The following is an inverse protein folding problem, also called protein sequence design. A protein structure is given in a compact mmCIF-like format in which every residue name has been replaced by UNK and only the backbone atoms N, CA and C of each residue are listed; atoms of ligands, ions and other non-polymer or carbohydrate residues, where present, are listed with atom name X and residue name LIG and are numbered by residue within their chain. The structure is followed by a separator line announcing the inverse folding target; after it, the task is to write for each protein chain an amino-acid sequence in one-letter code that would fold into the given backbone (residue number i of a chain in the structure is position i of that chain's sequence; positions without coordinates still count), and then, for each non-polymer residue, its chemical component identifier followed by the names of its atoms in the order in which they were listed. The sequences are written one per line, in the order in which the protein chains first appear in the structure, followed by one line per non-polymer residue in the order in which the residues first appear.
data_IF_121167375956
#
_entry.id   IF_121167375956
#
_cell.length_a   1.000
_cell.length_b   1.000
_cell.length_c   1.000
_cell.angle_alpha   90.00
_cell.angle_beta   90.00
_cell.angle_gamma   90.00
#
_symmetry.space_group_name_H-M   'P 1'
#
loop_
_entity.id
_entity.type
_entity.pdbx_description
1 polymer ?
#
# COMPACT_ATOMS: atom_id res chain seq x y z
N UNK A 1 -8.65 -20.59 6.54
CA UNK A 1 -8.14 -20.32 7.84
C UNK A 1 -7.06 -19.62 8.77
N UNK A 2 -7.81 -19.10 9.85
CA UNK A 2 -7.11 -17.89 10.81
C UNK A 2 -6.47 -18.47 11.66
N UNK A 3 -5.30 -18.15 12.11
CA UNK A 3 -4.61 -18.66 13.30
C UNK A 3 -5.19 -18.39 14.41
N UNK A 4 -5.45 -18.91 15.21
CA UNK A 4 -6.08 -18.64 16.47
C UNK A 4 -4.85 -18.02 17.47
N UNK A 5 -3.57 -18.34 17.58
CA UNK A 5 -2.66 -16.96 18.16
C UNK A 5 -2.39 -16.13 17.98
N UNK A 6 -3.05 -15.62 16.72
CA UNK A 6 -3.20 -13.92 16.87
C UNK A 6 -4.65 -13.20 16.40
N UNK A 7 -5.08 -12.38 16.55
CA UNK A 7 -5.79 -11.48 16.26
C UNK A 7 -5.32 -9.82 15.95
N UNK A 8 -6.28 -9.84 14.52
CA UNK A 8 -6.39 -8.19 13.81
C UNK A 8 -7.77 -7.64 14.78
N UNK A 9 -6.72 -6.66 15.60
CA UNK A 9 -8.06 -6.09 16.37
C UNK A 9 -9.05 -4.95 15.66
N UNK A 10 -8.15 -4.37 15.13
CA UNK A 10 -8.22 -2.88 14.44
C UNK A 10 -7.55 -2.45 13.56
N UNK A 11 -8.08 -1.66 12.65
CA UNK A 11 -7.46 -0.66 11.37
C UNK A 11 -7.82 0.15 11.53
N UNK A 12 -6.95 1.54 11.70
CA UNK A 12 -7.16 2.51 12.27
C UNK A 12 -6.95 3.38 10.58
N UNK A 13 -7.10 4.82 10.52
CA UNK A 13 -6.36 5.44 9.19
C UNK A 13 -6.67 6.75 9.99
N UNK A 14 -5.40 7.03 9.69
CA UNK A 14 -5.54 8.49 9.74
C UNK A 14 -4.89 10.04 8.41
N UNK A 15 -5.48 10.38 7.42
CA UNK A 15 -5.50 11.14 6.61
C UNK A 15 -5.23 12.62 6.57
N UNK A 16 -3.89 13.39 6.19
CA UNK A 16 -3.45 14.62 6.49
C UNK A 16 -2.85 15.16 5.16
N UNK A 17 -2.53 16.41 5.30
CA UNK A 17 -2.17 17.30 4.16
C UNK A 17 -0.52 16.40 4.64
N UNK A 18 0.54 16.91 3.60
CA UNK A 18 2.38 16.79 3.88
C UNK A 18 1.93 17.98 4.37
N UNK A 19 3.10 18.78 5.40
CA UNK A 19 3.76 19.74 5.49
C UNK A 19 3.95 20.88 4.63
N UNK A 20 4.41 20.12 3.80
CA UNK A 20 5.08 21.30 2.41
C UNK A 20 3.43 21.71 1.47
N UNK A 21 2.32 21.30 2.01
CA UNK A 21 0.96 21.29 0.91
C UNK A 21 0.98 20.74 -0.39
N UNK A 22 2.06 20.34 -1.09
CA UNK A 22 2.28 19.16 -1.97
C UNK A 22 1.98 17.82 -1.97
N UNK A 23 0.93 17.33 -1.03
CA UNK A 23 0.80 16.00 -1.42
C UNK A 23 0.03 15.90 0.08
N UNK A 24 -0.38 14.11 0.29
CA UNK A 24 -0.93 13.87 0.92
C UNK A 24 -0.22 12.88 1.93
N UNK A 25 -0.65 12.32 3.32
CA UNK A 25 0.04 11.39 4.25
C UNK A 25 -0.81 10.22 4.61
N UNK A 26 -0.97 8.92 4.44
CA UNK A 26 -2.03 8.11 4.70
C UNK A 26 -1.34 7.33 5.85
N UNK A 27 -1.72 7.43 7.11
CA UNK A 27 -0.71 6.70 7.81
C UNK A 27 -2.03 5.90 8.25
N UNK A 28 -1.82 4.53 8.16
CA UNK A 28 -2.33 3.33 8.60
C UNK A 28 -2.30 2.83 9.83
N UNK A 29 -3.14 2.69 10.81
CA UNK A 29 -2.66 2.09 11.68
C UNK A 29 -3.24 0.48 12.19
N UNK A 30 -2.66 -0.50 12.03
CA UNK A 30 -2.82 -1.92 12.46
C UNK A 30 -2.71 -2.41 13.73
N UNK A 31 -3.72 -2.84 14.49
CA UNK A 31 -3.26 -3.48 15.97
C UNK A 31 -3.44 -4.50 15.95
N UNK A 32 -2.66 -5.21 16.25
CA UNK A 32 -2.18 -7.09 16.60
C UNK A 32 -2.46 -7.24 17.94
N UNK A 33 -2.85 -8.47 18.22
CA UNK A 33 -3.17 -8.96 19.95
C UNK A 33 -2.53 -10.57 19.95
N UNK A 34 -1.74 -10.94 20.76
CA UNK A 34 -1.32 -12.49 20.71
C UNK A 34 -2.69 -13.30 21.89
N UNK A 35 -2.73 -13.95 21.29
CA UNK A 35 -3.78 -15.06 22.25
C UNK A 35 -2.98 -16.23 23.22
N UNK A 36 -1.52 -16.16 22.90
CA UNK A 36 -0.72 -16.88 23.61
C UNK A 36 0.50 -16.04 24.41
N UNK A 37 0.70 -17.29 25.46
CA UNK A 37 1.82 -16.40 26.54
C UNK A 37 3.09 -16.68 25.52
N UNK A 38 3.28 -17.13 24.60
CA UNK A 38 4.39 -17.01 23.75
C UNK A 38 5.17 -15.76 22.77
N UNK A 39 6.09 -16.02 22.49
CA UNK A 39 6.34 -14.99 21.34
C UNK A 39 6.70 -15.44 20.42
N UNK A 40 6.12 -14.79 19.43
CA UNK A 40 5.48 -15.21 18.29
C UNK A 40 6.14 -14.07 16.87
N UNK A 41 7.09 -14.11 15.47
CA UNK A 41 7.55 -13.70 14.79
C UNK A 41 6.73 -13.96 13.53
N UNK A 42 6.23 -12.60 13.04
CA UNK A 42 5.30 -12.87 12.27
C UNK A 42 5.72 -11.33 10.77
N UNK A 43 5.13 -11.21 9.63
CA UNK A 43 5.60 -10.34 8.58
C UNK A 43 4.73 -9.35 8.02
N UNK A 44 4.85 -7.97 7.99
CA UNK A 44 3.69 -7.43 7.17
C UNK A 44 4.00 -6.62 6.42
N UNK A 45 3.34 -6.92 4.77
CA UNK A 45 2.69 -5.77 3.88
C UNK A 45 1.76 -4.70 4.41
N UNK A 46 1.92 -3.67 3.88
CA UNK A 46 0.58 -2.44 4.16
C UNK A 46 1.03 -1.97 2.52
N UNK A 47 -0.15 -2.14 1.76
CA UNK A 47 -0.14 -1.15 0.54
C UNK A 47 -1.53 -0.40 0.51
N UNK A 48 -1.13 0.93 0.02
CA UNK A 48 -2.02 1.99 0.12
C UNK A 48 -2.11 2.43 -1.45
N UNK A 49 -3.07 2.52 -1.99
CA UNK A 49 -3.44 3.12 -3.37
C UNK A 49 -4.46 3.94 -3.81
N UNK A 50 -4.48 4.30 -5.19
CA UNK A 50 -5.10 4.73 -6.05
C UNK A 50 -6.29 4.09 -7.00
N UNK A 51 -7.25 3.31 -6.89
CA UNK A 51 -7.71 2.45 -8.03
C UNK A 51 -9.55 2.91 -8.08
N UNK A 52 -9.14 3.33 -9.32
CA UNK A 52 -10.37 4.11 -10.51
C UNK A 52 -10.48 3.55 -11.12
N UNK A 53 -12.03 3.96 -11.83
CA UNK A 53 -12.23 3.14 -12.68
C UNK A 53 -11.96 3.63 -14.30
N UNK A 54 -11.87 2.31 -15.33
CA UNK A 54 -10.77 2.78 -16.41
C UNK A 54 -11.53 3.94 -17.32
N UNK A 55 -12.97 3.67 -17.28
CA UNK A 55 -13.87 4.63 -17.50
C UNK A 55 -14.06 6.14 -17.14
N UNK A 56 -13.89 7.10 -17.30
CA UNK A 56 -14.05 8.14 -17.17
C UNK A 56 -15.97 8.53 -17.08
N UNK A 57 -16.47 8.67 -16.01
CA UNK A 57 -17.96 8.36 -15.76
C UNK A 57 -18.37 9.81 -17.19
N UNK A 58 -17.53 10.75 -16.26
CA UNK A 58 -17.75 12.32 -17.15
C UNK A 58 -17.68 11.96 -19.01
N UNK A 59 -16.62 11.62 -19.01
CA UNK A 59 -16.79 11.36 -20.81
C UNK A 59 -17.44 10.38 -21.17
N UNK A 60 -18.02 9.07 -20.37
CA UNK A 60 -19.32 8.49 -20.50
C UNK A 60 -20.59 8.59 -20.95
N UNK A 61 -20.56 9.97 -19.99
CA UNK A 61 -22.27 10.88 -20.04
C UNK A 61 -22.02 11.44 -21.70
N UNK A 62 -21.19 12.03 -21.97
CA UNK A 62 -20.69 12.45 -23.69
C UNK A 62 -20.95 11.74 -24.65
N UNK A 63 -19.86 10.36 -24.32
CA UNK A 63 -20.45 9.54 -25.28
C UNK A 63 -20.66 8.13 -24.82
N UNK A 64 -21.41 7.97 -24.31
CA UNK A 64 -22.59 6.43 -23.83
C UNK A 64 -22.21 5.11 -24.46
N UNK A 65 -22.23 4.14 -23.72
CA UNK A 65 -22.25 3.20 -24.32
C UNK A 65 -22.99 2.78 -25.03
N UNK A 66 -22.92 1.77 -26.42
CA UNK A 66 -24.20 1.75 -26.95
C UNK A 66 -25.35 0.77 -26.70
N UNK A 67 -25.88 1.14 -26.24
CA UNK A 67 -27.33 0.39 -25.59
C UNK A 67 -27.28 -1.09 -25.81
N UNK A 68 -27.63 -1.47 -26.87
CA UNK A 68 -27.81 -2.74 -27.56
C UNK A 68 -26.45 -3.89 -27.11
N UNK A 69 -25.45 -3.13 -26.85
CA UNK A 69 -24.06 -4.02 -26.23
C UNK A 69 -24.59 -4.44 -24.62
N UNK A 70 -24.73 -5.62 -23.90
CA UNK A 70 -25.26 -5.83 -22.78
C UNK A 70 -23.88 -5.85 -21.87
N UNK A 71 -22.29 -6.02 -22.49
CA UNK A 71 -21.67 -6.17 -21.26
C UNK A 71 -20.41 -5.08 -22.04
N UNK A 72 -20.45 -4.53 -20.84
CA UNK A 72 -18.88 -3.24 -21.40
C UNK A 72 -17.73 -3.75 -20.55
N UNK A 73 -17.03 -4.34 -21.15
CA UNK A 73 -15.45 -4.93 -20.55
C UNK A 73 -14.67 -3.95 -19.86
N UNK A 74 -14.68 -2.56 -20.73
CA UNK A 74 -14.44 -1.13 -19.74
C UNK A 74 -15.18 -1.22 -18.56
N UNK A 75 -16.06 -0.99 -18.37
CA UNK A 75 -16.90 -0.99 -16.83
C UNK A 75 -16.54 -1.47 -15.91
N UNK A 76 -16.32 -2.69 -15.99
CA UNK A 76 -15.81 -3.21 -14.84
C UNK A 76 -13.97 -3.48 -14.56
N UNK A 77 -13.25 -3.02 -15.44
CA UNK A 77 -12.28 -2.95 -15.36
C UNK A 77 -11.70 -1.48 -14.52
N UNK A 78 -10.45 -1.48 -13.65
CA UNK A 78 -9.96 -0.73 -12.68
C UNK A 78 -8.53 -0.37 -12.98
N UNK A 79 -8.31 0.48 -12.86
CA UNK A 79 -6.51 1.33 -12.82
C UNK A 79 -6.58 1.70 -11.96
N UNK A 80 -5.23 0.66 -11.21
CA UNK A 80 -4.51 1.40 -10.16
C UNK A 80 -4.01 2.62 -10.60
N UNK A 81 -3.74 3.77 -10.24
CA UNK A 81 -2.99 4.92 -10.85
C UNK A 81 -1.96 5.13 -9.82
N UNK A 82 -1.65 5.10 -8.58
CA UNK A 82 -0.57 4.67 -7.67
C UNK A 82 -0.39 3.72 -7.05
N UNK A 83 0.76 3.40 -6.55
CA UNK A 83 0.39 2.24 -4.95
C UNK A 83 1.45 3.19 -4.09
N UNK A 84 1.62 2.86 -3.11
CA UNK A 84 2.43 2.46 -2.00
C UNK A 84 2.80 1.48 -1.23
N UNK A 85 3.89 0.91 -1.39
CA UNK A 85 4.13 -0.40 -0.31
C UNK A 85 4.96 0.26 0.47
N UNK A 86 4.30 -0.42 2.04
CA UNK A 86 5.48 -0.71 3.17
C UNK A 86 5.76 -2.04 3.77
N UNK A 87 7.21 -2.57 3.66
CA UNK A 87 8.53 -1.49 3.85
C UNK A 87 9.09 -0.71 2.58
N UNK A 88 8.90 -1.82 1.49
CA UNK A 88 9.76 -1.17 0.53
C UNK A 88 8.70 -1.07 -0.79
N UNK A 89 8.95 -0.09 -1.49
CA UNK A 89 8.41 0.06 -2.52
C UNK A 89 8.65 -0.72 -4.02
N UNK A 90 8.06 -1.46 -4.86
CA UNK A 90 8.55 -2.26 -5.61
C UNK A 90 7.72 -1.46 -7.13
N UNK A 91 8.68 -1.98 -8.06
CA UNK A 91 8.35 -1.20 -9.19
C UNK A 91 7.97 -2.12 -10.43
N UNK A 92 7.38 -1.81 -11.65
CA UNK A 92 6.38 -2.41 -12.30
C UNK A 92 6.61 -3.50 -12.60
N UNK A 93 8.40 -3.20 -13.13
CA UNK A 93 9.01 -4.48 -13.86
C UNK A 93 9.11 -5.69 -13.14
N UNK A 94 9.26 -5.53 -11.48
CA UNK A 94 9.62 -6.43 -10.41
C UNK A 94 8.39 -7.36 -10.36
N UNK A 95 7.33 -6.54 -10.60
CA UNK A 95 6.03 -7.15 -10.38
C UNK A 95 5.35 -7.78 -11.72
N UNK A 96 5.53 -7.48 -12.57
CA UNK A 96 4.81 -8.14 -14.12
C UNK A 96 6.45 -9.05 -14.46
N UNK A 97 7.49 -9.03 -13.83
CA UNK A 97 8.60 -9.55 -14.71
C UNK A 97 8.86 -9.05 -16.31
N UNK A 98 10.09 -9.53 -17.25
CA UNK A 98 10.78 -8.40 -17.64
C UNK A 98 9.91 -8.68 -19.27
N UNK A 99 9.31 -10.37 -19.86
CA UNK A 99 8.84 -10.76 -20.53
C UNK A 99 7.51 -9.63 -20.79
N UNK A 100 6.52 -10.07 -19.39
CA UNK A 100 5.57 -8.96 -19.29
C UNK A 100 5.37 -7.42 -19.69
N UNK A 101 6.08 -6.89 -18.99
CA UNK A 101 6.91 -5.83 -18.92
C UNK A 101 7.35 -5.46 -20.64
N UNK A 102 7.84 -6.00 -20.79
CA UNK A 102 8.20 -5.64 -22.48
C UNK A 102 7.29 -5.75 -23.44
N UNK A 103 6.16 -6.72 -23.45
CA UNK A 103 4.80 -6.61 -23.86
C UNK A 103 3.95 -5.39 -23.61
N UNK A 104 4.24 -4.77 -22.41
CA UNK A 104 2.55 -3.78 -22.33
C UNK A 104 3.42 -2.44 -22.53
N UNK A 105 5.17 -2.48 -23.01
CA UNK A 105 6.06 -1.18 -23.43
C UNK A 105 5.99 -1.02 -24.51
N UNK A 106 6.21 -2.31 -25.28
CA UNK A 106 5.50 -2.22 -26.96
C UNK A 106 4.57 -1.77 -27.71
N UNK A 107 3.35 -2.10 -26.15
CA UNK A 107 1.98 -1.91 -26.86
C UNK A 107 1.85 -0.73 -26.47
N UNK A 108 2.24 0.11 -25.57
CA UNK A 108 2.28 1.60 -25.26
C UNK A 108 3.05 2.34 -26.25
N UNK A 109 4.39 2.00 -26.88
CA UNK A 109 4.75 2.95 -28.07
C UNK A 109 4.09 2.40 -29.22
N UNK A 110 3.21 1.51 -29.57
CA UNK A 110 2.60 0.83 -30.86
C UNK A 110 1.29 1.98 -30.82
N UNK A 111 1.02 2.73 -29.38
CA UNK A 111 -0.31 3.70 -29.35
C UNK A 111 0.28 4.85 -29.36
N UNK A 112 1.14 5.13 -28.92
CA UNK A 112 2.21 6.41 -29.40
C UNK A 112 2.46 6.74 -31.26
N UNK A 113 3.27 5.81 -31.27
CA UNK A 113 2.97 5.76 -32.91
C UNK A 113 1.96 6.13 -33.56
N UNK A 114 1.10 5.33 -33.23
CA UNK A 114 0.00 5.95 -33.65
C UNK A 114 -1.17 7.22 -33.64
N UNK A 115 -0.12 7.83 -32.74
CA UNK A 115 -0.18 9.46 -32.26
C UNK A 115 -1.42 9.74 -31.17
N UNK A 116 -1.19 8.46 -30.37
CA UNK A 116 -2.01 8.54 -29.20
C UNK A 116 -1.20 8.80 -27.61
N UNK A 117 -1.89 10.16 -27.16
CA UNK A 117 -1.20 9.86 -25.78
C UNK A 117 -0.98 8.83 -24.74
N UNK A 118 -0.19 7.84 -24.80
CA UNK A 118 -0.21 6.75 -23.72
C UNK A 118 0.80 6.42 -22.40
N UNK A 119 0.57 6.73 -21.53
CA UNK A 119 1.34 6.26 -20.40
C UNK A 119 1.44 5.34 -20.14
N UNK A 120 2.21 4.61 -19.43
CA UNK A 120 3.04 3.14 -19.28
C UNK A 120 1.92 2.62 -17.88
N UNK A 121 1.03 1.81 -18.32
CA UNK A 121 0.31 1.51 -17.26
C UNK A 121 0.52 0.67 -15.74
N UNK A 122 0.48 0.85 -14.43
CA UNK A 122 0.94 0.54 -13.49
C UNK A 122 0.25 -0.78 -13.32
N UNK A 123 0.49 -1.56 -12.62
CA UNK A 123 0.23 -3.20 -12.41
C UNK A 123 -1.35 -2.86 -11.30
N UNK A 124 -2.27 -3.96 -11.72
CA UNK A 124 -3.65 -3.60 -11.26
C UNK A 124 -3.43 -4.11 -9.98
N UNK A 125 -4.15 -3.23 -8.99
CA UNK A 125 -4.65 -3.68 -6.91
C UNK A 125 -4.37 -5.22 -7.07
N UNK A 126 -4.52 -6.32 -7.75
CA UNK A 126 -5.14 -6.96 -7.50
C UNK A 126 -3.64 -7.85 -8.08
N UNK A 127 -2.69 -7.49 -9.15
CA UNK A 127 -1.85 -7.97 -9.36
C UNK A 127 -0.63 -7.69 -8.35
N UNK A 128 -0.08 -6.39 -7.86
CA UNK A 128 0.53 -6.38 -6.37
C UNK A 128 0.08 -7.24 -6.01
N UNK A 129 -0.87 -7.43 -4.91
CA UNK A 129 -1.21 -8.21 -3.64
C UNK A 129 -0.96 -9.59 -3.94
N UNK A 130 -1.27 -10.39 -4.99
CA UNK A 130 -0.94 -11.48 -5.69
C UNK A 130 0.53 -11.57 -6.16
N UNK A 131 1.60 -10.43 -6.01
CA UNK A 131 3.30 -10.42 -6.04
C UNK A 131 3.66 -10.58 -4.79
N UNK A 132 2.99 -9.76 -3.59
CA UNK A 132 3.67 -9.19 -2.59
C UNK A 132 2.84 -10.81 -2.05
N UNK A 133 2.13 -11.45 -1.93
CA UNK A 133 1.56 -12.68 -1.51
C UNK A 133 2.51 -13.89 -1.51
N UNK A 134 3.08 -13.94 -2.82
CA UNK A 134 4.34 -15.12 -3.22
C UNK A 134 6.05 -14.73 -2.70
N UNK A 135 6.19 -12.82 -2.55
CA UNK A 135 7.57 -12.65 -2.05
C UNK A 135 7.39 -12.19 -0.83
N UNK A 136 6.98 -13.04 -0.26
CA UNK A 136 7.14 -12.43 1.31
C UNK A 136 8.39 -11.99 2.14
N UNK A 137 8.90 -12.44 1.61
CA UNK A 137 10.51 -12.44 2.16
C UNK A 137 10.94 -10.76 2.40
N UNK A 138 10.49 -10.18 2.05
CA UNK A 138 10.82 -8.35 1.78
C UNK A 138 10.04 -7.86 2.87
N UNK A 139 8.78 -9.04 3.60
CA UNK A 139 7.83 -7.94 4.46
C UNK A 139 8.21 -7.86 5.54
N UNK A 140 8.10 -6.66 6.24
CA UNK A 140 8.17 -5.70 7.40
C UNK A 140 8.49 -7.07 8.52
N UNK A 141 9.37 -7.94 9.18
CA UNK A 141 9.08 -9.01 10.13
C UNK A 141 9.34 -7.81 11.33
N UNK A 142 8.67 -8.56 12.23
CA UNK A 142 7.82 -7.90 13.66
C UNK A 142 7.58 -9.34 14.56
N UNK A 143 7.91 -8.62 16.11
CA UNK A 143 7.72 -9.89 17.10
C UNK A 143 6.43 -9.18 17.95
N UNK A 144 5.20 -10.31 18.00
CA UNK A 144 4.67 -9.96 18.54
C UNK A 144 4.27 -10.73 19.82
N UNK A 145 4.59 -10.27 21.18
CA UNK A 145 5.15 -10.55 22.20
C UNK A 145 4.08 -11.20 23.01
N UNK A 146 4.34 -11.94 24.03
CA UNK A 146 3.52 -12.47 24.63
C UNK A 146 3.69 -12.31 26.33
N UNK A 147 4.05 -13.41 27.09
CA UNK A 147 3.85 -13.02 28.15
C UNK A 147 4.88 -11.98 29.12
N UNK A 148 6.68 -12.19 28.07
CA UNK A 148 7.72 -11.90 28.58
C UNK A 148 7.57 -10.26 28.13
N UNK A 149 7.01 -9.70 27.18
CA UNK A 149 6.76 -8.53 27.04
C UNK A 149 8.60 -7.80 26.24
N UNK A 150 8.31 -6.86 25.48
CA UNK A 150 9.31 -6.57 24.61
C UNK A 150 10.80 -5.71 25.92
N UNK A 151 11.89 -5.87 25.53
CA UNK A 151 12.72 -5.08 25.99
C UNK A 151 12.73 -3.28 26.06
N UNK A 152 12.80 -2.51 27.20
CA UNK A 152 12.93 -1.30 26.65
C UNK A 152 13.11 -0.83 25.33
N UNK A 153 14.27 -1.25 24.74
CA UNK A 153 14.70 -0.91 22.98
C UNK A 153 13.44 -1.30 22.13
N UNK A 154 12.99 -2.53 22.10
CA UNK A 154 12.30 -3.33 21.87
C UNK A 154 10.45 -2.51 21.25
N UNK A 155 10.16 -1.85 22.21
CA UNK A 155 9.11 -0.89 23.03
C UNK A 155 9.07 -0.23 21.28
N UNK A 156 9.36 0.46 20.73
CA UNK A 156 9.57 1.70 19.74
C UNK A 156 10.48 0.95 18.99
N UNK A 157 10.25 0.56 17.80
CA UNK A 157 11.18 0.40 16.43
C UNK A 157 10.42 1.32 15.29
N UNK A 158 11.37 2.35 14.47
CA UNK A 158 11.30 2.79 13.06
C UNK A 158 12.57 3.23 12.56
N UNK A 159 11.97 3.71 10.70
CA UNK A 159 13.10 3.98 10.14
C UNK A 159 12.76 5.66 9.81
N UNK A 160 12.72 6.21 10.58
CA UNK A 160 12.56 7.48 10.63
C UNK A 160 13.67 7.95 10.48
N UNK A 161 14.40 9.35 9.56
CA UNK A 161 15.43 9.55 8.95
C UNK A 161 14.84 11.24 8.97
N UNK A 162 15.52 11.49 9.62
CA UNK A 162 15.66 13.08 10.54
C UNK A 162 16.38 14.01 8.72
N UNK A 163 15.34 15.19 9.06
CA UNK A 163 16.09 15.95 7.95
C UNK A 163 17.49 16.26 8.19
N UNK A 164 18.14 16.71 7.75
CA UNK A 164 19.49 17.29 6.78
C UNK A 164 18.94 18.84 7.47
N UNK A 165 20.26 19.69 8.31
CA UNK A 165 20.57 20.96 8.37
C UNK A 165 20.18 22.24 6.80
N UNK A 166 20.72 21.39 5.96
CA UNK A 166 20.29 21.85 4.79
C UNK A 166 19.23 22.05 4.16
N UNK A 167 18.41 20.53 3.93
CA UNK A 167 16.89 20.61 4.39
C UNK A 167 16.31 21.78 4.36
N UNK A 168 16.42 21.66 5.81
CA UNK A 168 15.82 22.40 6.96
C UNK A 168 15.88 24.02 6.66
N UNK A 169 16.94 24.79 6.01
CA UNK A 169 17.03 25.75 5.41
C UNK A 169 16.34 25.67 3.74
N UNK A 170 16.53 24.90 3.36
CA UNK A 170 15.84 25.06 1.78
C UNK A 170 14.12 24.96 1.90
N UNK A 171 13.57 24.29 3.03
CA UNK A 171 12.46 24.02 3.28
C UNK A 171 12.17 22.98 2.03
N UNK A 172 12.66 21.76 2.59
CA UNK A 172 12.45 20.42 1.26
C UNK A 172 12.59 19.49 2.73
N UNK A 173 11.63 18.34 2.37
CA UNK A 173 11.79 17.15 3.03
C UNK A 173 12.09 15.66 2.06
N UNK A 174 13.49 16.14 1.22
CA UNK A 174 13.40 14.58 0.58
C UNK A 174 13.16 13.35 1.27
N UNK A 175 13.60 13.54 2.96
CA UNK A 175 13.88 12.46 3.67
C UNK A 175 12.49 11.90 4.20
N UNK A 176 11.38 13.00 4.13
CA UNK A 176 9.77 12.58 3.81
C UNK A 176 9.43 11.13 3.80
N UNK A 177 9.79 10.38 2.24
CA UNK A 177 9.34 9.19 1.68
C UNK A 177 9.92 8.17 2.76
N UNK A 178 10.69 8.08 3.10
CA UNK A 178 11.57 7.17 3.66
C UNK A 178 11.28 6.81 5.01
N UNK A 179 10.59 7.70 5.64
CA UNK A 179 9.65 6.80 6.84
C UNK A 179 8.82 5.99 6.72
N UNK A 180 8.62 4.95 6.47
CA UNK A 180 7.71 4.13 6.01
C UNK A 180 7.01 3.15 7.35
N UNK A 181 7.57 3.21 8.30
CA UNK A 181 7.06 2.45 9.61
C UNK A 181 7.28 2.56 10.82
N UNK A 182 6.46 2.91 11.79
CA UNK A 182 6.74 2.37 13.48
C UNK A 182 6.42 1.38 13.73
N UNK A 183 6.37 0.73 14.56
CA UNK A 183 6.15 -0.59 15.17
C UNK A 183 5.88 -0.12 17.01
N UNK A 184 5.08 0.28 17.66
CA UNK A 184 5.29 -0.24 18.95
C UNK A 184 4.55 -1.65 19.40
N UNK A 185 5.56 -1.67 20.60
CA UNK A 185 5.21 -3.46 21.08
C UNK A 185 4.56 -2.68 22.34
N UNK A 186 4.19 -3.96 22.93
CA UNK A 186 3.10 -3.92 24.06
C UNK A 186 2.87 -5.48 24.72
N UNK A 187 2.91 -5.70 25.94
CA UNK A 187 2.36 -7.30 26.41
C UNK A 187 1.53 -7.57 25.73
N UNK A 188 1.06 -8.92 25.08
CA UNK A 188 0.00 -9.55 24.11
C UNK A 188 -0.63 -8.55 23.09
N UNK A 189 0.17 -7.28 22.30
CA UNK A 189 -0.57 -6.44 21.73
C UNK A 189 1.10 -5.86 20.91
N UNK A 190 0.58 -5.37 19.48
CA UNK A 190 1.55 -4.74 18.68
C UNK A 190 1.19 -4.03 17.92
N UNK A 191 1.23 -2.78 17.41
CA UNK A 191 0.64 -1.61 16.82
C UNK A 191 1.39 -1.27 15.72
N UNK A 192 1.37 -1.26 14.38
CA UNK A 192 2.06 -0.89 13.64
C UNK A 192 1.18 0.04 12.90
N UNK A 193 2.66 1.20 12.60
CA UNK A 193 1.94 2.34 11.91
C UNK A 193 2.56 2.72 10.75
N UNK A 194 2.07 2.14 9.54
CA UNK A 194 2.52 2.45 8.09
C UNK A 194 2.37 3.63 7.41
N UNK A 195 3.77 4.62 7.27
CA UNK A 195 3.51 6.15 6.88
C UNK A 195 3.67 5.86 5.33
N UNK A 196 2.40 6.44 4.46
CA UNK A 196 2.57 6.25 3.42
C UNK A 196 1.98 7.70 2.60
N UNK A 197 3.30 8.17 1.50
CA UNK A 197 3.54 9.60 0.85
C UNK A 197 3.29 9.18 -0.16
N UNK A 198 2.19 10.28 -0.88
CA UNK A 198 2.03 10.78 -2.29
C UNK A 198 2.27 12.04 -2.58
N UNK A 199 2.88 12.24 -3.62
CA UNK A 199 2.84 13.81 -4.10
C UNK A 199 1.51 14.09 -4.93
N UNK A 200 0.73 14.96 -5.14
CA UNK A 200 -0.46 15.49 -5.28
C UNK A 200 0.27 15.60 -7.18
N UNK A 201 -0.85 14.52 -7.87
CA UNK A 201 -0.32 15.03 -9.25
C UNK A 201 -1.49 15.17 -9.79
N UNK A 202 -1.39 15.69 -11.54
CA UNK A 202 -2.19 16.44 -11.69
C UNK A 202 -4.01 15.83 -11.59
N UNK A 203 -5.12 16.30 -11.43
CA UNK A 203 -6.23 15.86 -10.31
C UNK A 203 -6.37 15.63 -9.26
N UNK A 204 -4.97 15.68 -8.33
CA UNK A 204 -5.42 15.74 -7.00
C UNK A 204 -5.83 14.13 -6.58
N UNK A 205 -5.30 13.04 -7.33
CA UNK A 205 -5.85 11.73 -6.67
C UNK A 205 -5.16 11.15 -5.53
N UNK A 206 -6.36 11.23 -4.50
CA UNK A 206 -6.01 10.75 -3.31
C UNK A 206 -5.82 9.25 -2.79
N UNK A 207 -5.13 8.48 -1.87
CA UNK A 207 -5.39 7.26 -1.87
C UNK A 207 -6.48 6.46 -1.36
N UNK A 208 -7.27 5.56 -1.85
CA UNK A 208 -8.66 5.73 -1.44
C UNK A 208 -9.08 3.86 -1.54
N UNK A 209 -7.22 3.12 -1.35
CA UNK A 209 -7.79 1.55 -1.24
C UNK A 209 -6.41 1.08 -0.29
N UNK A 210 -6.61 0.16 0.25
CA UNK A 210 -5.48 0.27 1.21
C UNK A 210 -5.61 -2.02 1.70
N UNK A 211 -4.35 -2.59 1.49
CA UNK A 211 -4.92 -3.23 1.72
C UNK A 211 -3.74 -4.05 2.93
N UNK A 212 -4.05 -4.53 3.94
CA UNK A 212 -3.21 -5.53 5.05
C UNK A 212 -3.19 -7.10 4.91
N UNK A 213 -1.80 -7.16 4.58
CA UNK A 213 -1.24 -8.32 4.29
C UNK A 213 -0.41 -9.02 5.51
N UNK A 214 -0.73 -10.27 6.32
CA UNK A 214 0.31 -10.84 7.61
C UNK A 214 0.39 -11.97 7.34
N UNK A 215 1.44 -12.37 7.55
CA UNK A 215 2.42 -13.85 7.32
C UNK A 215 3.08 -14.52 8.25
N UNK A 216 3.05 -15.74 8.58
CA UNK A 216 3.84 -16.44 9.64
C UNK A 216 4.88 -16.57 8.75
N UNK A 217 6.23 -15.97 9.62
CA UNK A 217 7.69 -16.60 9.31
C UNK A 217 8.21 -17.90 9.04
N UNK A 218 7.44 -18.71 10.18
CA UNK A 218 7.30 -20.27 10.05
C UNK A 218 6.73 -21.25 8.70
N UNK A 219 6.04 -20.30 8.43
CA UNK A 219 5.46 -21.83 7.54
C UNK A 219 6.27 -20.95 6.04
N UNK A 220 7.19 -21.69 5.13
CA UNK A 220 7.83 -21.60 3.98
C UNK A 220 6.81 -21.27 2.53
N UNK A 221 5.52 -22.11 2.70
CA UNK A 221 4.76 -22.29 2.19
C UNK A 221 3.44 -21.41 2.24
N UNK A 222 2.38 -20.92 2.08
CA UNK A 222 1.15 -20.63 2.22
C UNK A 222 0.87 -19.76 3.71
N UNK A 223 2.13 -18.70 3.98
CA UNK A 223 2.32 -18.35 5.04
C UNK A 223 1.51 -17.22 5.53
N UNK A 224 0.51 -16.62 4.26
CA UNK A 224 -0.74 -15.87 4.38
C UNK A 224 -1.95 -16.21 6.04
N UNK A 225 -1.68 -14.93 6.65
CA UNK A 225 -2.36 -15.58 8.12
C UNK A 225 -3.82 -14.60 7.78
N UNK A 226 -3.90 -12.91 7.56
CA UNK A 226 -4.50 -11.98 7.01
C UNK A 226 -4.44 -11.60 5.91
N UNK A 227 -5.45 -11.60 5.06
CA UNK A 227 -5.76 -10.38 4.34
C UNK A 227 -7.18 -9.50 4.49
N UNK A 228 -6.72 -8.29 4.02
CA UNK A 228 -7.75 -7.61 4.38
C UNK A 228 -7.79 -6.29 3.52
N UNK A 229 -8.58 -6.04 2.70
CA UNK A 229 -9.00 -5.60 1.83
C UNK A 229 -10.01 -4.22 2.76
N UNK A 230 -9.59 -2.99 2.22
CA UNK A 230 -10.44 -1.72 2.74
C UNK A 230 -10.25 -0.65 1.70
N UNK A 231 -11.76 -0.31 1.72
CA UNK A 231 -11.71 1.16 1.07
C UNK A 231 -11.97 2.03 1.70
N UNK A 232 -11.43 3.56 1.43
CA UNK A 232 -11.11 4.37 2.60
C UNK A 232 -11.78 5.76 1.73
N UNK A 233 -12.07 5.51 0.36
CA UNK A 233 -12.68 6.63 -0.43
C UNK A 233 -13.54 7.84 0.59
N UNK A 234 -14.28 7.42 1.58
CA UNK A 234 -15.14 8.08 2.07
C UNK A 234 -14.28 8.81 3.45
N UNK A 235 -12.91 8.47 3.88
CA UNK A 235 -12.08 9.11 4.94
C UNK A 235 -12.33 10.48 4.60
N UNK A 236 -12.45 11.34 5.26
CA UNK A 236 -11.86 12.86 4.93
C UNK A 236 -10.52 13.46 5.27
N UNK A 237 -9.58 13.96 4.43
CA UNK A 237 -8.47 14.64 4.91
C UNK A 237 -8.82 15.68 6.30
N UNK A 238 -7.94 14.99 7.82
CA UNK A 238 -8.13 16.03 8.37
C UNK A 238 -7.21 17.38 8.22
N UNK A 239 -7.85 18.53 8.73
CA UNK A 239 -6.83 20.07 8.54
C UNK A 239 -5.86 19.92 9.95
#
# INVERSE_FOLDING_TARGET
MYDARIRLKNVSFVRRHADTGKGEFLDVQVELESRVPEDNEYSIFVLAGFEGDRVNQDERRLVPYPAWRKADPEKDERTLYFSNIMPTPFTAKEIWGEETYAKKKAEMEKRHYAGFEAEMPEPTFTEVVDYLCKNNAKALPFTLFGETGPSKEKQVIYNYVAQTADEKKRQVHETLPKHTYTIYNNKYKATITSHHYTQYRPNFLSFNKVAVLVFDTKKPTNSLLFRKFIDISDIKITY
#
